data_IF_794847767410
#
_entry.id   IF_794847767410
#
_cell.length_a   1.000
_cell.length_b   1.000
_cell.length_c   1.000
_cell.angle_alpha   90.00
_cell.angle_beta   90.00
_cell.angle_gamma   90.00
#
_symmetry.space_group_name_H-M   'P 1'
#
loop_
_entity.id
_entity.type
_entity.pdbx_description
1 polymer ?
#
# COMPACT_ATOMS: atom_id res chain seq x y z
N UNK A 1 36.76 0.01 19.12
CA UNK A 1 35.74 0.51 20.60
C UNK A 1 34.57 -0.50 20.25
N UNK A 2 33.66 -0.97 20.84
CA UNK A 2 32.15 -1.92 20.51
C UNK A 2 31.26 -1.06 20.35
N UNK A 3 30.78 -1.08 18.87
CA UNK A 3 29.41 -0.30 18.75
C UNK A 3 28.35 -0.93 19.59
N UNK A 4 27.58 -0.41 19.81
CA UNK A 4 26.29 -1.36 20.60
C UNK A 4 25.36 -1.29 18.94
N UNK A 5 24.58 -2.82 18.69
CA UNK A 5 23.33 -2.72 17.90
C UNK A 5 22.11 -2.38 18.94
N UNK A 6 20.86 -1.90 18.64
CA UNK A 6 20.13 -1.30 19.30
C UNK A 6 19.35 -2.28 19.12
N UNK A 7 18.45 -2.62 19.91
CA UNK A 7 17.22 -3.79 20.25
C UNK A 7 16.36 -3.04 20.35
N UNK A 8 15.22 -2.88 18.69
CA UNK A 8 13.82 -1.92 18.79
C UNK A 8 12.81 -2.39 19.80
N UNK A 9 13.30 -2.26 20.88
CA UNK A 9 11.98 -1.83 21.49
C UNK A 9 10.93 -0.60 21.95
N UNK A 10 10.13 -0.50 20.74
CA UNK A 10 9.26 0.08 20.91
C UNK A 10 8.54 0.37 22.18
N UNK A 11 8.64 1.54 22.91
CA UNK A 11 8.17 1.33 24.62
C UNK A 11 6.62 2.77 24.15
N UNK A 12 5.32 2.31 24.48
CA UNK A 12 4.84 2.95 24.44
C UNK A 12 4.27 3.88 25.95
N UNK A 13 4.49 4.98 25.48
CA UNK A 13 4.77 6.13 26.40
C UNK A 13 3.13 6.36 26.72
N UNK A 14 2.41 5.77 27.58
CA UNK A 14 0.77 6.51 28.27
C UNK A 14 1.52 8.33 28.24
N UNK A 15 0.31 9.20 27.74
CA UNK A 15 0.33 10.45 27.49
C UNK A 15 0.21 11.31 29.06
N UNK A 16 1.48 11.85 29.23
CA UNK A 16 1.08 12.91 30.83
C UNK A 16 1.27 14.75 29.99
N UNK A 17 0.08 15.15 30.31
CA UNK A 17 0.12 16.80 29.76
C UNK A 17 1.05 17.77 29.85
N UNK A 18 1.61 18.27 28.66
CA UNK A 18 1.90 19.59 28.91
C UNK A 18 3.18 20.55 29.31
N UNK A 19 4.18 20.46 28.43
CA UNK A 19 4.83 22.50 28.11
C UNK A 19 5.81 22.08 27.08
N UNK A 20 5.53 23.33 25.99
CA UNK A 20 6.59 23.94 25.89
C UNK A 20 8.39 23.61 26.17
N UNK A 21 8.90 23.53 25.37
CA UNK A 21 9.30 23.92 23.71
C UNK A 21 10.79 23.65 24.10
N UNK A 22 11.66 23.49 22.53
CA UNK A 22 11.79 24.18 21.15
C UNK A 22 12.41 23.71 20.45
N UNK A 23 12.24 23.89 19.12
CA UNK A 23 13.36 23.19 17.86
C UNK A 23 14.44 23.32 17.79
N UNK A 24 15.38 22.88 17.23
CA UNK A 24 16.68 22.82 16.80
C UNK A 24 16.35 21.72 15.79
N UNK A 25 17.04 22.00 14.44
CA UNK A 25 17.99 21.08 13.48
C UNK A 25 19.56 21.36 13.68
N UNK A 26 20.13 20.52 13.35
CA UNK A 26 21.59 20.17 13.31
C UNK A 26 22.17 19.84 12.32
N UNK A 27 22.51 20.35 11.11
CA UNK A 27 23.40 20.02 10.15
C UNK A 27 24.83 19.06 10.57
N UNK A 28 25.69 18.24 9.63
CA UNK A 28 26.95 18.12 9.64
C UNK A 28 27.45 16.88 8.95
N UNK A 29 27.65 17.22 7.57
CA UNK A 29 28.39 16.19 6.17
C UNK A 29 29.61 16.25 6.54
N UNK A 30 30.48 15.25 6.21
CA UNK A 30 31.83 15.32 5.72
C UNK A 30 32.07 14.34 4.59
N UNK A 31 32.46 15.08 3.42
CA UNK A 31 33.16 14.62 2.04
C UNK A 31 34.43 14.86 2.14
N UNK A 32 34.99 13.64 1.80
CA UNK A 32 36.94 14.02 1.04
C UNK A 32 36.54 13.02 -0.38
N UNK A 33 36.90 14.39 -1.35
CA UNK A 33 37.48 13.91 -2.69
C UNK A 33 38.30 13.25 -2.56
N UNK A 34 38.44 12.15 -4.37
CA UNK A 34 39.09 12.47 -5.20
C UNK A 34 38.66 12.14 -6.52
N UNK A 35 39.06 12.99 -7.68
CA UNK A 35 38.83 12.60 -8.93
C UNK A 35 40.44 12.84 -10.37
N UNK A 36 40.17 11.83 -11.56
CA UNK A 36 40.65 12.33 -12.19
C UNK A 36 39.69 11.61 -13.28
N UNK A 37 39.84 12.11 -14.02
CA UNK A 37 38.98 12.51 -16.24
C UNK A 37 39.62 12.19 -17.01
N UNK A 38 38.89 11.92 -18.47
CA UNK A 38 38.98 12.57 -19.51
C UNK A 38 39.94 10.97 -20.92
N UNK A 39 38.80 10.65 -21.36
CA UNK A 39 38.85 11.18 -22.92
C UNK A 39 37.99 9.56 -24.23
N UNK A 40 37.09 10.29 -25.07
CA UNK A 40 37.16 9.84 -26.25
C UNK A 40 37.40 8.36 -26.77
N UNK A 41 36.20 7.83 -26.80
CA UNK A 41 35.99 7.31 -28.47
C UNK A 41 36.80 6.62 -29.45
N UNK A 42 36.43 4.95 -29.93
CA UNK A 42 36.97 4.98 -31.26
C UNK A 42 35.76 3.91 -31.29
N UNK A 43 35.56 3.12 -32.36
CA UNK A 43 34.16 2.30 -33.04
C UNK A 43 34.71 1.17 -33.83
N UNK A 44 34.33 0.16 -33.34
CA UNK A 44 34.52 -0.93 -34.31
C UNK A 44 33.41 -1.87 -33.85
N UNK A 45 32.99 -2.91 -34.63
CA UNK A 45 31.53 -3.75 -34.50
C UNK A 45 31.93 -5.37 -34.88
N UNK A 46 30.91 -6.24 -34.31
CA UNK A 46 30.97 -7.96 -34.15
C UNK A 46 31.48 -8.12 -32.79
N UNK A 47 30.51 -9.11 -32.12
CA UNK A 47 29.33 -9.54 -32.71
C UNK A 47 28.08 -9.46 -31.14
N UNK A 48 26.98 -9.84 -31.71
CA UNK A 48 26.00 -9.68 -30.91
C UNK A 48 25.88 -10.88 -30.14
N UNK A 49 25.84 -11.05 -29.11
CA UNK A 49 25.24 -11.83 -27.67
C UNK A 49 24.41 -10.94 -27.06
N UNK A 50 23.15 -11.13 -27.55
CA UNK A 50 21.70 -10.60 -26.91
C UNK A 50 21.88 -11.22 -25.20
N UNK A 51 22.37 -10.23 -24.98
CA UNK A 51 21.68 -9.86 -23.14
C UNK A 51 20.17 -9.38 -23.16
N UNK A 52 19.51 -9.98 -23.17
CA UNK A 52 17.92 -9.84 -22.64
C UNK A 52 18.39 -9.25 -21.72
N UNK A 53 17.75 -8.20 -21.45
CA UNK A 53 17.48 -7.34 -20.10
C UNK A 53 16.66 -7.95 -19.48
N UNK A 54 16.48 -8.95 -18.53
CA UNK A 54 15.68 -9.41 -17.66
C UNK A 54 14.74 -8.44 -16.90
N UNK A 55 13.28 -8.28 -18.20
CA UNK A 55 12.60 -6.90 -17.23
C UNK A 55 11.59 -7.95 -16.10
N UNK A 56 12.07 -7.54 -14.58
CA UNK A 56 11.34 -8.11 -13.99
C UNK A 56 9.67 -8.17 -13.96
N UNK A 57 9.24 -9.40 -13.91
CA UNK A 57 7.76 -9.66 -14.14
C UNK A 57 6.98 -9.28 -13.09
N UNK A 58 6.77 -8.24 -12.68
CA UNK A 58 5.67 -7.17 -11.76
C UNK A 58 4.40 -8.02 -11.29
N UNK A 59 4.10 -8.13 -12.82
CA UNK A 59 2.40 -8.43 -12.80
C UNK A 59 2.01 -9.86 -12.03
N UNK A 60 3.13 -10.81 -11.42
CA UNK A 60 3.08 -12.22 -10.65
C UNK A 60 1.99 -11.67 -9.39
N UNK A 61 2.75 -10.06 -8.97
CA UNK A 61 2.34 -9.95 -7.82
C UNK A 61 0.68 -9.06 -7.71
N UNK A 62 0.07 -8.77 -8.73
CA UNK A 62 -1.04 -8.02 -8.68
C UNK A 62 -2.33 -8.79 -8.15
N UNK A 63 -1.94 -10.04 -8.18
CA UNK A 63 -2.96 -10.74 -6.97
C UNK A 63 -2.66 -10.85 -5.90
N UNK A 64 -1.46 -9.76 -5.55
CA UNK A 64 -1.08 -9.75 -4.02
C UNK A 64 -1.01 -8.49 -3.55
N UNK A 65 -1.29 -7.40 -4.76
CA UNK A 65 -1.67 -6.12 -4.86
C UNK A 65 -2.99 -5.83 -4.15
N UNK A 66 -3.99 -6.50 -5.18
CA UNK A 66 -5.42 -6.84 -5.21
C UNK A 66 -5.75 -7.11 -3.56
N UNK A 67 -5.32 -7.73 -3.21
CA UNK A 67 -5.42 -8.50 -1.55
C UNK A 67 -5.22 -7.37 -0.34
N UNK A 68 -3.96 -6.80 -0.67
CA UNK A 68 -3.64 -5.59 0.18
C UNK A 68 -4.39 -4.70 0.01
N UNK A 69 -4.71 -4.10 -1.15
CA UNK A 69 -5.92 -3.01 -1.25
C UNK A 69 -7.28 -2.93 -0.28
N UNK A 70 -7.56 -4.85 -0.58
CA UNK A 70 -9.24 -5.05 0.43
C UNK A 70 -8.79 -5.82 1.20
N UNK A 71 -7.51 -5.42 2.21
CA UNK A 71 -7.54 -5.89 3.72
C UNK A 71 -8.25 -5.38 4.53
N UNK A 72 -9.20 -5.59 5.44
CA UNK A 72 -9.76 -4.94 6.61
C UNK A 72 -9.55 -5.63 7.61
N UNK A 73 -7.81 -6.33 7.77
CA UNK A 73 -7.68 -6.53 9.41
C UNK A 73 -7.23 -5.36 10.01
N UNK A 74 -6.92 -5.37 11.35
CA UNK A 74 -6.34 -4.75 12.63
C UNK A 74 -5.38 -4.11 12.04
N UNK A 75 -4.30 -4.85 10.94
CA UNK A 75 -2.97 -3.83 10.81
C UNK A 75 -2.42 -4.40 9.18
N UNK A 76 -3.77 -3.68 8.28
CA UNK A 76 -3.00 -4.03 6.96
C UNK A 76 -1.70 -3.02 6.63
N UNK A 77 -1.67 -3.24 5.07
CA UNK A 77 -0.38 -2.71 4.37
C UNK A 77 -1.02 -1.45 3.63
N UNK A 78 -0.36 -0.50 3.75
CA UNK A 78 -0.59 1.19 3.08
C UNK A 78 0.42 1.27 2.03
N UNK A 79 1.54 0.47 1.83
CA UNK A 79 2.30 0.80 1.03
C UNK A 79 3.05 -0.53 0.58
N UNK A 80 3.67 -0.44 -0.84
CA UNK A 80 4.66 -1.73 -1.83
C UNK A 80 5.64 -0.85 -2.04
N UNK A 81 6.52 -1.93 -2.80
CA UNK A 81 8.12 -1.66 -3.58
C UNK A 81 7.92 -2.93 -3.91
N UNK A 82 8.78 -2.51 -5.31
CA UNK A 82 9.54 -3.88 -5.76
C UNK A 82 11.05 -3.79 -5.49
N UNK A 83 11.73 -4.74 -4.77
CA UNK A 83 13.27 -5.04 -4.99
C UNK A 83 13.19 -5.74 -5.48
N UNK A 84 14.43 -6.20 -6.16
CA UNK A 84 15.55 -8.03 -6.39
C UNK A 84 16.39 -7.49 -5.08
N UNK A 85 16.22 -8.71 -4.67
CA UNK A 85 17.27 -8.70 -2.92
C UNK A 85 18.07 -9.56 -3.09
N UNK A 86 18.17 -10.97 -4.47
CA UNK A 86 19.02 -11.76 -4.26
C UNK A 86 19.96 -11.64 -5.63
N UNK A 87 19.83 -10.92 -6.29
CA UNK A 87 20.47 -10.15 -7.50
C UNK A 87 20.30 -11.28 -8.65
N UNK A 88 19.31 -12.00 -8.67
CA UNK A 88 18.63 -12.48 -9.96
C UNK A 88 18.05 -12.10 -10.99
N UNK A 89 17.84 -10.75 -11.28
CA UNK A 89 16.78 -9.78 -12.42
C UNK A 89 15.56 -9.94 -12.07
N UNK A 90 14.32 -10.74 -10.98
CA UNK A 90 13.60 -10.45 -10.91
C UNK A 90 13.44 -9.96 -9.60
N UNK A 91 12.26 -9.25 -9.10
CA UNK A 91 12.33 -8.05 -7.86
C UNK A 91 10.67 -9.50 -6.95
N UNK A 92 11.56 -9.09 -5.43
CA UNK A 92 10.08 -9.15 -4.86
C UNK A 92 9.35 -8.09 -4.12
N UNK A 93 8.56 -8.35 -4.40
CA UNK A 93 6.91 -7.35 -3.73
C UNK A 93 7.45 -7.35 -2.13
N UNK A 94 7.63 -6.45 -1.73
CA UNK A 94 7.49 -5.82 -0.17
C UNK A 94 6.22 -5.27 0.04
N UNK A 95 5.79 -5.27 1.17
CA UNK A 95 4.45 -4.23 1.49
C UNK A 95 5.19 -3.95 2.74
N UNK A 96 4.25 -2.72 3.27
CA UNK A 96 4.68 -1.61 4.07
C UNK A 96 3.17 -0.62 5.04
N UNK A 97 3.56 -0.49 6.18
CA UNK A 97 2.72 -0.19 7.15
C UNK A 97 3.37 1.45 7.21
N UNK A 98 2.28 2.63 6.85
CA UNK A 98 2.91 3.93 7.17
C UNK A 98 2.04 3.96 8.50
N UNK A 99 3.18 4.83 9.50
CA UNK A 99 2.99 5.58 10.45
C UNK A 99 2.64 6.93 11.06
N UNK A 100 1.72 7.57 10.19
CA UNK A 100 1.42 9.11 10.40
C UNK A 100 2.33 9.62 11.61
N UNK A 101 2.39 9.08 13.00
CA UNK A 101 3.07 9.85 14.21
C UNK A 101 4.17 10.07 13.54
N UNK A 102 4.92 9.22 13.07
CA UNK A 102 6.63 9.03 12.52
C UNK A 102 6.87 9.95 10.98
N UNK A 103 5.79 9.85 10.34
CA UNK A 103 6.05 9.99 8.78
C UNK A 103 6.70 8.53 7.93
N UNK A 104 6.92 7.25 8.92
CA UNK A 104 7.83 6.25 8.60
C UNK A 104 6.97 5.05 8.13
N UNK A 105 7.43 4.35 6.78
CA UNK A 105 6.86 2.74 6.33
C UNK A 105 7.62 2.14 7.30
N UNK A 106 6.94 1.04 7.89
CA UNK A 106 7.28 -0.27 8.32
C UNK A 106 7.26 -1.62 7.39
N UNK A 107 8.36 -2.12 7.51
CA UNK A 107 8.00 -3.47 6.90
C UNK A 107 6.73 -4.34 7.27
N UNK A 108 6.08 -4.93 6.55
CA UNK A 108 4.91 -5.45 7.00
C UNK A 108 4.88 -6.96 5.99
N UNK A 109 5.24 -7.14 4.68
CA UNK A 109 5.63 -8.40 4.51
C UNK A 109 6.21 -8.88 3.52
N UNK A 110 6.57 -9.92 3.04
CA UNK A 110 7.42 -10.19 1.71
C UNK A 110 6.70 -11.31 0.88
N UNK A 111 6.94 -10.94 -0.67
CA UNK A 111 6.63 -12.49 -1.07
C UNK A 111 7.61 -12.26 -2.55
N UNK A 112 7.60 -12.93 -2.99
CA UNK A 112 8.93 -13.76 -3.88
C UNK A 112 8.30 -14.77 -5.19
N UNK A 113 8.71 -14.18 -6.40
CA UNK A 113 8.39 -15.37 -7.00
C UNK A 113 8.70 -17.28 -6.88
N UNK A 114 7.88 -17.66 -6.77
CA UNK A 114 7.22 -19.16 -7.24
C UNK A 114 7.09 -19.93 -8.69
N UNK A 115 7.99 -20.13 -9.51
CA UNK A 115 7.65 -20.87 -10.42
C UNK A 115 6.71 -19.72 -11.70
N UNK A 116 6.55 -18.54 -11.66
CA UNK A 116 5.86 -17.55 -12.25
C UNK A 116 4.43 -17.36 -11.33
N UNK A 117 4.23 -17.29 -10.03
CA UNK A 117 3.57 -17.29 -9.37
C UNK A 117 3.68 -16.56 -8.42
N UNK A 118 2.95 -15.36 -7.40
CA UNK A 118 3.18 -14.90 -6.15
C UNK A 118 2.97 -15.20 -5.21
N UNK A 119 4.28 -15.88 -4.22
CA UNK A 119 4.08 -17.06 -2.68
C UNK A 119 4.45 -15.69 -1.80
N UNK A 120 4.56 -16.10 -0.54
CA UNK A 120 4.13 -15.48 0.64
C UNK A 120 5.64 -16.47 1.39
N UNK A 121 6.47 -15.14 1.69
CA UNK A 121 7.97 -15.65 3.11
C UNK A 121 8.04 -15.80 4.18
N UNK A 122 7.41 -14.19 4.25
CA UNK A 122 7.79 -13.46 5.58
C UNK A 122 6.68 -11.85 5.82
N UNK A 123 6.84 -11.98 7.38
CA UNK A 123 6.07 -10.76 7.91
C UNK A 123 6.52 -10.29 8.83
N UNK A 124 6.31 -8.99 9.28
CA UNK A 124 6.54 -8.28 10.77
C UNK A 124 4.40 -8.28 11.22
N UNK A 125 4.60 -8.94 12.02
CA UNK A 125 3.34 -8.97 12.55
C UNK A 125 3.18 -8.72 14.24
N UNK A 126 2.14 -8.41 14.69
CA UNK A 126 1.73 -8.70 16.62
C UNK A 126 0.27 -8.44 16.35
N UNK A 127 -0.16 -9.68 17.32
CA UNK A 127 -1.79 -9.50 17.00
C UNK A 127 -2.42 -8.81 18.64
N UNK A 128 -3.18 -8.26 18.20
CA UNK A 128 -4.06 -7.15 19.21
C UNK A 128 -4.21 -8.23 20.66
N UNK A 129 -4.74 -9.24 20.18
CA UNK A 129 -5.13 -10.12 21.94
C UNK A 129 -4.19 -11.30 21.31
N UNK A 130 -4.16 -12.36 22.70
CA UNK A 130 -3.23 -13.66 22.65
C UNK A 130 -1.97 -13.05 22.75
N UNK A 131 -1.13 -11.86 22.56
CA UNK A 131 0.17 -11.45 22.19
C UNK A 131 1.19 -12.46 21.33
N UNK A 132 0.52 -13.41 20.58
CA UNK A 132 1.26 -13.94 18.85
C UNK A 132 2.63 -12.25 18.46
N UNK A 133 3.38 -12.97 17.80
CA UNK A 133 4.43 -12.28 17.31
C UNK A 133 5.01 -13.10 16.24
N UNK A 134 5.10 -11.65 14.79
CA UNK A 134 6.39 -12.45 14.24
C UNK A 134 7.15 -11.49 13.73
N UNK A 135 8.61 -12.02 12.98
CA UNK A 135 9.00 -10.58 12.76
C UNK A 135 10.15 -11.67 11.71
N UNK A 136 11.08 -10.71 10.78
CA UNK A 136 11.97 -11.36 10.04
C UNK A 136 13.38 -10.28 10.07
N UNK A 137 14.24 -11.47 9.56
CA UNK A 137 15.74 -10.78 9.05
C UNK A 137 15.95 -10.84 7.70
N UNK A 138 16.16 -9.97 7.10
CA UNK A 138 16.39 -10.33 5.50
C UNK A 138 17.77 -9.41 4.98
N UNK A 139 18.32 -10.45 4.18
CA UNK A 139 20.01 -9.54 3.98
C UNK A 139 19.79 -9.63 2.28
N UNK A 140 21.01 -8.82 1.70
CA UNK A 140 20.85 -8.52 0.87
C UNK A 140 21.69 -9.82 -0.20
N UNK A 141 21.19 -11.16 -0.01
CA UNK A 141 21.90 -12.29 -0.42
C UNK A 141 20.41 -13.18 -1.20
N UNK A 142 19.70 -13.11 -0.84
CA UNK A 142 17.81 -13.32 -0.38
C UNK A 142 18.30 -14.51 0.32
N UNK A 143 18.68 -14.24 1.50
CA UNK A 143 18.69 -15.11 2.48
C UNK A 143 17.80 -14.24 3.25
N UNK A 144 16.66 -14.91 3.95
CA UNK A 144 15.76 -14.44 4.93
C UNK A 144 15.60 -15.51 6.20
N UNK A 145 15.60 -14.76 7.89
CA UNK A 145 14.90 -15.52 8.83
C UNK A 145 13.90 -14.83 8.95
N UNK A 146 12.96 -15.72 9.57
CA UNK A 146 11.86 -15.78 9.91
C UNK A 146 11.48 -16.13 11.46
N UNK A 147 10.78 -15.25 12.24
CA UNK A 147 11.04 -15.86 13.82
C UNK A 147 9.57 -16.00 14.56
N UNK A 148 9.28 -16.90 14.98
CA UNK A 148 7.63 -16.85 15.61
C UNK A 148 7.58 -16.63 16.91
N UNK A 149 7.01 -16.15 17.86
CA UNK A 149 6.81 -15.90 19.15
C UNK A 149 5.35 -16.02 20.01
N UNK A 150 5.49 -16.30 21.44
CA UNK A 150 4.13 -15.53 22.00
C UNK A 150 5.22 -14.63 23.03
N UNK A 151 4.28 -13.26 23.21
CA UNK A 151 5.22 -12.16 24.32
C UNK A 151 5.37 -13.15 25.76
N UNK A 152 4.59 -13.65 26.26
CA UNK A 152 5.39 -14.80 27.46
C UNK A 152 6.50 -15.53 27.24
N UNK A 153 6.48 -16.00 25.87
CA UNK A 153 7.15 -17.27 25.96
C UNK A 153 8.60 -16.51 26.20
N UNK A 154 9.40 -17.82 25.71
CA UNK A 154 11.49 -17.67 26.37
C UNK A 154 12.25 -17.82 24.97
N UNK A 155 11.62 -18.19 23.81
CA UNK A 155 12.32 -18.55 23.16
C UNK A 155 11.26 -18.56 21.94
N UNK A 156 11.69 -18.44 20.57
CA UNK A 156 11.10 -18.12 19.51
C UNK A 156 11.78 -19.31 18.43
N UNK A 157 10.63 -19.49 17.24
CA UNK A 157 10.74 -20.21 16.71
C UNK A 157 10.85 -19.85 15.51
N UNK A 158 12.30 -20.32 15.36
CA UNK A 158 13.50 -19.32 13.68
C UNK A 158 13.08 -20.26 12.64
N UNK A 159 13.08 -19.88 11.33
CA UNK A 159 13.89 -20.32 10.52
C UNK A 159 14.47 -19.61 9.49
N UNK A 160 15.58 -20.56 8.84
CA UNK A 160 16.24 -19.68 7.66
C UNK A 160 15.91 -20.38 6.32
N UNK A 161 15.66 -19.49 5.29
CA UNK A 161 15.01 -19.96 3.82
C UNK A 161 16.45 -19.05 3.50
N UNK A 162 16.45 -19.50 1.50
CA UNK A 162 17.19 -18.78 0.82
C UNK A 162 16.15 -19.03 -0.14
N UNK A 163 15.91 -17.67 -0.93
CA UNK A 163 15.80 -17.45 -2.32
C UNK A 163 16.95 -18.23 -3.16
N UNK A 164 16.52 -18.66 -4.45
CA UNK A 164 16.96 -19.60 -5.37
C UNK A 164 16.54 -18.70 -6.66
N UNK A 165 18.20 -18.01 -7.23
CA UNK A 165 17.90 -17.15 -8.64
C UNK A 165 17.64 -17.90 -9.80
N UNK A 166 16.70 -19.01 -10.28
CA UNK A 166 15.74 -19.81 -10.32
C UNK A 166 14.55 -19.22 -10.72
N UNK A 167 14.60 -18.62 -9.54
CA UNK A 167 12.65 -18.02 -9.22
C UNK A 167 11.72 -19.58 -9.11
N UNK A 168 12.11 -20.88 -9.05
CA UNK A 168 11.40 -21.91 -8.34
C UNK A 168 11.34 -21.67 -7.27
N UNK A 169 11.56 -20.61 -5.92
CA UNK A 169 11.24 -20.52 -4.96
C UNK A 169 12.36 -20.81 -3.72
N UNK A 170 12.00 -21.13 -2.84
CA UNK A 170 12.74 -20.77 -1.71
C UNK A 170 13.11 -22.20 -1.34
N UNK A 171 14.60 -22.63 -0.72
CA UNK A 171 14.92 -23.58 0.23
C UNK A 171 15.09 -23.20 1.45
N UNK A 172 14.76 -24.50 2.51
CA UNK A 172 14.47 -24.04 3.96
C UNK A 172 15.81 -24.60 4.59
N UNK A 173 16.61 -23.60 4.96
CA UNK A 173 17.89 -23.92 4.87
C UNK A 173 17.91 -24.38 6.21
N UNK A 174 17.72 -24.28 7.72
CA UNK A 174 17.68 -24.42 9.08
C UNK A 174 16.27 -23.79 9.88
N UNK A 175 16.10 -24.70 10.56
CA UNK A 175 14.81 -23.96 11.59
C UNK A 175 15.31 -24.23 13.30
N UNK A 176 15.55 -23.37 14.12
CA UNK A 176 16.06 -23.26 15.10
C UNK A 176 14.85 -22.46 16.75
N UNK A 177 15.58 -23.03 18.02
CA UNK A 177 14.48 -22.36 18.91
C UNK A 177 15.63 -21.27 19.78
N UNK A 178 15.39 -20.04 19.19
CA UNK A 178 16.23 -18.96 19.63
C UNK A 178 15.98 -18.54 20.95
N UNK A 179 16.13 -18.35 21.83
CA UNK A 179 16.09 -17.81 23.19
C UNK A 179 15.80 -16.06 23.16
N UNK A 180 14.98 -15.69 23.94
CA UNK A 180 14.55 -14.07 23.85
C UNK A 180 15.20 -14.00 24.97
N UNK A 181 16.29 -12.86 24.62
CA UNK A 181 17.14 -12.03 25.33
C UNK A 181 17.57 -11.30 24.81
N UNK A 182 18.50 -10.20 25.44
CA UNK A 182 19.30 -9.30 24.78
C UNK A 182 20.82 -9.30 24.68
N UNK A 183 21.35 -10.57 25.06
CA UNK A 183 22.89 -11.12 25.12
C UNK A 183 22.64 -12.19 23.60
N UNK A 184 21.60 -12.39 23.18
CA UNK A 184 21.57 -13.71 22.06
C UNK A 184 21.71 -13.19 20.54
N UNK A 185 22.88 -13.79 20.13
CA UNK A 185 23.63 -13.53 18.40
C UNK A 185 22.84 -14.47 17.81
N UNK A 186 21.73 -14.22 16.71
CA UNK A 186 21.10 -14.76 15.75
C UNK A 186 22.74 -15.53 15.05
N UNK A 187 23.66 -14.89 14.56
CA UNK A 187 24.75 -15.35 14.31
C UNK A 187 25.56 -16.90 14.43
N UNK A 188 24.51 -17.18 15.98
CA UNK A 188 25.21 -18.60 16.62
C UNK A 188 24.33 -19.50 16.20
N UNK A 189 23.18 -19.04 15.88
CA UNK A 189 21.72 -19.82 15.29
C UNK A 189 22.64 -20.01 13.68
N UNK A 190 22.56 -19.17 13.29
CA UNK A 190 21.83 -19.15 11.43
C UNK A 190 23.64 -18.66 11.18
N UNK A 191 23.54 -19.38 9.79
CA UNK A 191 24.89 -19.09 9.04
C UNK A 191 24.51 -17.51 7.90
N UNK A 192 24.63 -16.49 9.06
CA UNK A 192 24.74 -15.03 8.33
C UNK A 192 26.32 -14.16 9.07
N UNK A 193 27.16 -14.90 9.00
CA UNK A 193 28.20 -13.99 9.88
C UNK A 193 28.99 -13.61 8.64
N UNK A 194 28.36 -12.00 8.56
CA UNK A 194 29.51 -11.70 7.33
C UNK A 194 28.34 -10.90 6.41
N UNK A 195 26.94 -11.78 6.31
CA UNK A 195 25.80 -11.05 5.21
C UNK A 195 25.78 -9.55 5.59
N UNK A 196 25.33 -9.01 4.41
CA UNK A 196 24.61 -7.48 4.82
C UNK A 196 23.28 -7.81 4.85
N UNK A 197 22.62 -7.17 6.61
CA UNK A 197 21.13 -7.34 6.50
C UNK A 197 20.31 -5.92 5.18
N UNK A 198 19.46 -5.92 4.89
CA UNK A 198 18.73 -5.44 4.09
C UNK A 198 18.38 -4.04 4.26
N UNK A 199 18.50 -3.19 3.64
CA UNK A 199 18.38 -1.45 4.20
C UNK A 199 16.99 -1.11 3.78
N UNK A 200 16.01 -1.27 4.06
CA UNK A 200 14.44 -0.28 3.76
C UNK A 200 14.48 0.85 3.48
N UNK A 201 15.31 1.31 3.76
CA UNK A 201 14.99 3.23 3.33
C UNK A 201 15.81 3.07 1.57
N UNK A 202 15.99 1.76 1.03
CA UNK A 202 16.33 2.12 -0.61
C UNK A 202 15.84 1.56 -1.43
N UNK A 203 14.29 1.44 -0.36
CA UNK A 203 12.83 0.95 -1.44
C UNK A 203 12.47 2.61 -2.26
N UNK A 204 11.81 2.26 -3.15
CA UNK A 204 10.61 3.02 -3.73
C UNK A 204 9.25 2.82 -3.37
N UNK A 205 9.14 3.02 -2.16
CA UNK A 205 7.66 2.98 -1.46
C UNK A 205 6.33 3.37 -2.52
N UNK A 206 5.87 3.07 -3.36
CA UNK A 206 4.75 3.17 -3.68
C UNK A 206 3.42 3.08 -2.57
N UNK A 207 2.45 4.07 -2.62
CA UNK A 207 1.27 3.50 -1.40
C UNK A 207 0.19 2.53 -2.15
N UNK A 208 0.20 1.72 -1.56
CA UNK A 208 -1.27 0.51 -1.74
C UNK A 208 -2.57 1.61 -1.68
N UNK A 209 -2.50 2.44 -2.26
CA UNK A 209 -4.09 2.21 -2.72
C UNK A 209 -4.80 1.55 -3.00
N UNK A 210 -5.95 1.32 -2.41
CA UNK A 210 -6.75 0.76 -2.65
C UNK A 210 -7.38 2.56 -3.60
N UNK A 211 -7.69 1.93 -4.90
CA UNK A 211 -7.62 2.34 -6.27
C UNK A 211 -8.01 4.10 -6.24
N UNK A 212 -6.98 5.21 -5.16
CA UNK A 212 -7.25 6.72 -6.50
C UNK A 212 -7.35 6.48 -7.55
N UNK A 213 -8.19 6.05 -7.99
CA UNK A 213 -8.27 5.59 -9.46
C UNK A 213 -7.61 6.57 -10.31
N UNK A 214 -6.83 6.00 -10.96
CA UNK A 214 -5.94 7.07 -12.05
C UNK A 214 -6.67 6.53 -13.59
N UNK A 215 -7.97 6.04 -13.67
CA UNK A 215 -8.60 5.87 -14.49
C UNK A 215 -10.67 6.82 -13.98
N UNK A 216 -10.49 7.33 -13.27
CA UNK A 216 -11.45 8.19 -13.47
C UNK A 216 -12.82 7.92 -12.38
N UNK A 217 -12.58 6.57 -11.89
CA UNK A 217 -13.93 6.13 -11.01
C UNK A 217 -14.13 7.29 -9.70
N UNK A 218 -14.97 6.73 -8.74
CA UNK A 218 -15.49 7.45 -7.59
C UNK A 218 -14.81 6.40 -6.49
N UNK A 219 -14.16 7.26 -5.41
CA UNK A 219 -13.70 7.20 -4.05
C UNK A 219 -15.01 7.00 -3.45
N UNK A 220 -15.35 6.11 -2.74
CA UNK A 220 -16.61 5.92 -1.55
C UNK A 220 -16.35 6.22 -0.22
N UNK A 221 -15.12 4.97 0.22
CA UNK A 221 -14.87 6.24 1.27
C UNK A 221 -14.70 7.41 1.61
N UNK A 222 -13.86 8.42 0.99
CA UNK A 222 -14.30 9.95 0.80
C UNK A 222 -15.47 10.15 0.77
N UNK A 223 -16.20 9.75 -0.03
CA UNK A 223 -17.86 10.44 -0.22
C UNK A 223 -18.66 10.34 0.92
N UNK A 224 -18.42 8.94 1.63
CA UNK A 224 -19.11 8.45 3.46
C UNK A 224 -18.24 9.29 4.20
N UNK A 225 -17.26 9.69 4.25
CA UNK A 225 -16.73 10.47 5.22
C UNK A 225 -17.16 12.15 4.95
N UNK A 226 -18.08 12.35 3.63
CA UNK A 226 -18.08 13.67 3.63
C UNK A 226 -16.32 14.25 3.24
N UNK A 227 -15.89 13.85 2.57
CA UNK A 227 -14.74 14.22 1.47
C UNK A 227 -15.16 14.08 0.03
N UNK A 228 -16.10 15.12 -0.07
CA UNK A 228 -16.46 14.97 -2.30
C UNK A 228 -15.65 15.28 -3.42
N UNK A 229 -14.11 15.05 -3.02
CA UNK A 229 -13.47 15.22 -4.12
C UNK A 229 -12.95 14.50 -5.28
N UNK A 230 -13.22 13.04 -5.04
CA UNK A 230 -14.02 12.05 -5.96
C UNK A 230 -15.11 12.25 -6.98
N UNK A 231 -15.80 13.08 -6.70
CA UNK A 231 -17.04 13.58 -6.93
C UNK A 231 -17.02 14.52 -8.38
N UNK A 232 -15.58 15.75 -8.09
CA UNK A 232 -15.24 16.51 -8.52
C UNK A 232 -15.71 16.96 -10.18
N UNK A 233 -15.93 17.97 -10.82
CA UNK A 233 -16.06 18.58 -11.94
C UNK A 233 -17.43 18.30 -12.80
N UNK A 234 -17.69 18.19 -13.98
CA UNK A 234 -18.58 18.14 -14.66
C UNK A 234 -19.31 17.04 -14.87
N UNK A 235 -20.77 16.22 -14.78
CA UNK A 235 -21.09 15.46 -15.02
C UNK A 235 -22.39 15.49 -16.37
N UNK A 236 -22.92 14.70 -17.12
CA UNK A 236 -24.04 15.04 -17.86
C UNK A 236 -24.75 13.88 -18.48
N UNK A 237 -26.05 13.99 -18.51
CA UNK A 237 -26.95 12.73 -18.83
C UNK A 237 -26.98 12.91 -20.41
N UNK A 238 -27.99 11.64 -21.07
CA UNK A 238 -28.21 11.49 -22.20
C UNK A 238 -29.36 12.19 -22.82
N UNK A 239 -29.67 13.16 -21.87
CA UNK A 239 -30.76 14.39 -21.64
C UNK A 239 -30.39 16.07 -22.22
N UNK A 240 -29.01 15.75 -22.14
CA UNK A 240 -28.36 17.09 -21.99
C UNK A 240 -28.24 18.18 -20.54
N UNK A 241 -28.42 17.35 -19.30
CA UNK A 241 -29.25 18.09 -18.38
C UNK A 241 -27.43 18.25 -17.76
N UNK A 242 -26.87 19.10 -17.16
CA UNK A 242 -25.87 19.14 -16.29
C UNK A 242 -26.06 18.72 -14.93
N UNK A 243 -24.69 18.55 -14.18
CA UNK A 243 -24.04 18.73 -12.87
C UNK A 243 -22.83 19.37 -12.93
N UNK A 244 -22.35 20.46 -11.87
CA UNK A 244 -20.55 20.74 -11.39
C UNK A 244 -20.87 20.39 -10.01
N UNK A 245 -19.89 19.82 -9.64
CA UNK A 245 -19.82 19.35 -8.66
C UNK A 245 -18.32 19.85 -8.26
N UNK A 246 -17.65 20.94 -7.16
CA UNK A 246 -16.82 21.61 -6.59
C UNK A 246 -16.10 20.50 -5.74
N UNK A 247 -14.51 20.84 -6.11
CA UNK A 247 -13.79 20.45 -5.04
C UNK A 247 -14.18 20.39 -3.33
N UNK A 248 -14.52 21.08 -2.96
CA UNK A 248 -15.42 21.25 -1.64
C UNK A 248 -16.61 20.46 -1.73
N UNK A 249 -16.91 19.88 -2.28
CA UNK A 249 -18.37 19.42 -2.39
C UNK A 249 -19.84 20.35 -2.66
N UNK A 250 -19.77 21.09 -2.92
CA UNK A 250 -20.59 22.41 -3.28
C UNK A 250 -21.31 21.61 -5.21
N UNK A 251 -22.55 21.60 -5.08
CA UNK A 251 -23.58 21.36 -6.50
C UNK A 251 -24.03 22.65 -6.66
N UNK A 252 -23.48 23.41 -7.95
CA UNK A 252 -24.50 24.29 -8.39
C UNK A 252 -24.50 25.60 -7.25
N UNK A 253 -24.00 25.27 -6.25
CA UNK A 253 -24.88 26.51 -4.86
C UNK A 253 -25.50 25.90 -3.98
N UNK A 254 -25.93 24.33 -3.68
CA UNK A 254 -26.55 23.37 -3.16
C UNK A 254 -24.91 22.74 -1.94
N UNK A 255 -25.81 22.37 -1.18
CA UNK A 255 -24.72 21.74 -0.05
C UNK A 255 -25.27 20.10 -0.47
N UNK A 256 -24.08 19.53 -0.26
CA UNK A 256 -24.11 17.63 -0.33
C UNK A 256 -24.00 17.49 1.29
N UNK A 257 -24.94 16.64 1.56
CA UNK A 257 -25.25 15.82 3.05
C UNK A 257 -25.48 14.50 3.16
N UNK A 258 -25.73 14.20 4.33
CA UNK A 258 -26.17 12.80 4.68
C UNK A 258 -25.74 11.68 3.84
N UNK A 259 -24.48 11.21 3.71
CA UNK A 259 -24.21 10.15 2.60
C UNK A 259 -24.29 8.73 3.29
N UNK A 260 -24.81 8.20 2.47
CA UNK A 260 -25.51 6.58 3.17
C UNK A 260 -25.52 5.91 2.25
N UNK A 261 -24.48 4.62 2.23
CA UNK A 261 -24.44 3.57 1.80
C UNK A 261 -25.64 2.38 1.45
N UNK A 262 -26.01 1.91 0.91
CA UNK A 262 -26.74 0.58 0.41
C UNK A 262 -25.88 -0.54 0.43
N UNK A 263 -26.49 -1.58 0.56
CA UNK A 263 -26.01 -2.78 0.91
C UNK A 263 -25.33 -3.46 -0.89
N UNK A 264 -25.94 -2.82 -1.53
CA UNK A 264 -25.58 -3.02 -2.84
C UNK A 264 -23.92 -2.30 -3.48
N UNK A 265 -23.52 -1.83 -3.13
CA UNK A 265 -22.09 -0.45 -3.24
C UNK A 265 -22.77 0.69 -3.63
N UNK A 266 -24.17 1.12 -3.92
CA UNK A 266 -24.55 2.50 -4.12
C UNK A 266 -24.31 3.21 -2.92
N UNK A 267 -24.06 4.93 -2.76
CA UNK A 267 -24.31 5.74 -1.65
C UNK A 267 -25.59 6.91 -2.30
N UNK A 268 -26.24 6.85 -1.34
CA UNK A 268 -27.17 7.99 -1.26
C UNK A 268 -26.41 9.26 -0.85
N UNK A 269 -26.79 10.24 -1.33
CA UNK A 269 -26.43 11.48 -0.74
C UNK A 269 -27.80 12.93 -0.93
N UNK A 270 -27.58 13.46 -0.02
CA UNK A 270 -28.50 14.43 0.01
C UNK A 270 -28.16 15.90 -0.44
N UNK A 271 -28.84 16.27 -1.62
CA UNK A 271 -28.56 17.97 -1.93
C UNK A 271 -29.71 18.87 -1.48
N UNK A 272 -29.58 19.77 -1.03
CA UNK A 272 -30.21 20.51 -0.03
C UNK A 272 -29.63 22.03 -0.43
N UNK A 273 -30.93 23.22 -0.51
CA UNK A 273 -29.99 24.77 -0.78
C UNK A 273 -28.96 25.42 0.34
N UNK A 274 -28.21 26.07 0.30
CA UNK A 274 -27.15 26.07 0.97
C UNK A 274 -27.57 27.37 2.28
N UNK A 275 -28.54 27.78 1.98
CA UNK A 275 -29.41 29.05 3.06
C UNK A 275 -30.24 28.31 3.68
N UNK A 276 -30.50 26.79 4.09
CA UNK A 276 -31.79 25.91 4.72
C UNK A 276 -33.08 26.65 3.82
N UNK A 277 -33.34 26.96 2.53
CA UNK A 277 -34.64 26.84 2.09
C UNK A 277 -35.30 25.31 1.92
N UNK A 278 -36.45 24.93 1.96
CA UNK A 278 -36.81 24.15 1.67
C UNK A 278 -37.29 23.84 0.61
N UNK A 279 -36.38 22.97 0.21
CA UNK A 279 -36.09 21.96 -1.01
C UNK A 279 -35.05 21.51 -0.94
N UNK A 280 -35.05 20.61 -2.25
CA UNK A 280 -33.81 19.37 -2.57
C UNK A 280 -34.17 18.47 -3.02
N UNK A 281 -33.11 17.55 -3.30
CA UNK A 281 -33.45 16.26 -4.16
C UNK A 281 -31.83 15.17 -3.81
N UNK A 282 -32.38 14.25 -4.03
CA UNK A 282 -31.47 13.39 -3.38
C UNK A 282 -30.52 12.77 -4.90
N UNK A 283 -29.03 11.96 -4.97
CA UNK A 283 -28.51 11.78 -6.06
C UNK A 283 -27.80 9.82 -5.59
N UNK A 284 -28.36 9.38 -6.13
CA UNK A 284 -27.37 8.10 -6.11
C UNK A 284 -26.10 7.57 -6.91
N UNK A 285 -25.24 7.36 -6.29
CA UNK A 285 -23.96 7.60 -6.29
C UNK A 285 -23.19 5.89 -6.97
N UNK A 286 -23.12 6.03 -8.08
CA UNK A 286 -22.89 4.63 -9.03
C UNK A 286 -21.75 4.11 -9.28
N UNK A 287 -20.46 3.55 -8.39
CA UNK A 287 -19.09 3.72 -8.71
C UNK A 287 -18.87 2.84 -10.23
N UNK A 288 -17.82 2.02 -10.83
CA UNK A 288 -17.37 1.20 -12.01
C UNK A 288 -18.25 0.30 -11.29
N UNK A 289 -18.60 -0.70 -11.91
CA UNK A 289 -18.72 -2.17 -12.03
C UNK A 289 -20.94 -2.14 -11.38
N UNK A 290 -20.81 -1.47 -10.23
CA UNK A 290 -22.01 -1.25 -9.39
C UNK A 290 -23.05 -1.46 -10.57
N UNK A 291 -24.18 -2.53 -10.02
CA UNK A 291 -25.55 -1.91 -10.51
C UNK A 291 -26.65 -1.33 -10.34
N UNK A 292 -27.15 -1.03 -10.64
CA UNK A 292 -29.10 -0.76 -10.20
C UNK A 292 -29.35 -1.60 -9.79
N UNK A 293 -30.04 -1.74 -8.27
CA UNK A 293 -30.48 -3.65 -8.35
C UNK A 293 -32.60 -3.68 -8.92
N UNK A 294 -32.93 -2.31 -9.15
CA UNK A 294 -34.51 -1.96 -10.10
C UNK A 294 -34.31 -2.71 -11.49
N UNK A 295 -32.97 -2.10 -12.01
CA UNK A 295 -32.70 -2.39 -13.29
C UNK A 295 -31.94 -1.58 -13.55
N UNK A 296 -30.97 -1.75 -14.69
CA UNK A 296 -29.62 -1.16 -14.95
C UNK A 296 -29.19 -1.44 -16.46
N UNK A 297 -29.78 -0.16 -17.25
CA UNK A 297 -29.64 -0.01 -18.75
C UNK A 297 -28.40 1.00 -18.89
N UNK A 298 -27.21 1.22 -17.88
CA UNK A 298 -26.47 2.06 -18.21
C UNK A 298 -24.74 1.26 -18.64
N UNK A 299 -24.12 2.32 -19.03
CA UNK A 299 -22.61 1.69 -19.06
C UNK A 299 -22.12 1.60 -17.34
N UNK A 300 -22.07 0.49 -16.91
CA UNK A 300 -21.54 -0.02 -15.85
C UNK A 300 -19.78 0.33 -15.99
N UNK A 301 -19.42 0.00 -17.10
CA UNK A 301 -17.66 0.33 -17.48
C UNK A 301 -17.21 2.09 -16.59
N UNK A 302 -17.83 2.61 -16.30
CA UNK A 302 -17.41 3.75 -15.89
C UNK A 302 -18.42 4.30 -14.51
N UNK A 303 -17.99 5.32 -13.80
CA UNK A 303 -19.20 5.98 -12.77
C UNK A 303 -19.88 6.59 -13.38
N UNK A 304 -21.25 6.33 -12.31
CA UNK A 304 -22.62 7.29 -12.89
C UNK A 304 -23.45 7.82 -11.67
N UNK A 305 -24.06 8.82 -11.90
CA UNK A 305 -24.90 9.59 -11.08
C UNK A 305 -26.43 9.43 -11.96
N UNK A 306 -27.49 9.35 -10.72
CA UNK A 306 -28.86 9.64 -10.54
C UNK A 306 -29.24 10.72 -9.57
N UNK A 307 -29.81 11.57 -9.99
CA UNK A 307 -30.89 12.29 -9.17
C UNK A 307 -32.44 12.21 -9.61
N UNK A 308 -32.88 12.31 -8.40
CA UNK A 308 -34.39 12.20 -8.07
C UNK A 308 -34.86 12.27 -6.39
N UNK A 309 -36.11 12.03 -6.24
CA UNK A 309 -36.76 11.81 -5.42
C UNK A 309 -37.08 10.30 -4.84
N UNK A 310 -37.30 9.53 -5.65
CA UNK A 310 -37.22 8.08 -5.46
C UNK A 310 -36.12 7.37 -6.47
N UNK A 311 -35.19 6.24 -6.26
CA UNK A 311 -34.38 5.09 -6.90
C UNK A 311 -35.46 4.10 -7.64
N UNK A 312 -35.14 3.96 -8.89
CA UNK A 312 -36.03 2.95 -9.62
C UNK A 312 -35.70 2.71 -10.63
N UNK A 313 -35.95 1.23 -11.68
CA UNK A 313 -35.34 1.16 -12.54
C UNK A 313 -36.34 2.26 -13.53
N UNK A 314 -34.13 2.76 -14.42
CA UNK A 314 -34.30 4.25 -15.28
C UNK A 314 -33.81 3.35 -16.47
N UNK A 315 -34.21 4.42 -17.78
CA UNK A 315 -33.29 4.06 -18.98
C UNK A 315 -32.57 5.05 -18.85
N UNK A 316 -31.43 4.18 -19.89
CA UNK A 316 -30.13 4.72 -20.35
C UNK A 316 -29.75 6.01 -20.20
N UNK A 317 -30.28 7.07 -20.61
CA UNK A 317 -30.13 8.57 -21.01
C UNK A 317 -30.55 9.18 -19.29
N UNK A 318 -31.26 8.37 -18.84
CA UNK A 318 -31.22 9.51 -17.46
C UNK A 318 -29.95 9.88 -16.22
N UNK A 319 -28.93 8.58 -16.53
CA UNK A 319 -27.78 8.18 -16.12
C UNK A 319 -27.20 9.65 -16.47
N UNK A 320 -26.13 10.44 -15.15
CA UNK A 320 -25.37 11.09 -15.66
C UNK A 320 -23.72 10.08 -15.68
N UNK A 321 -22.77 10.81 -16.70
CA UNK A 321 -21.47 10.74 -16.61
C UNK A 321 -20.79 11.89 -16.87
N UNK A 322 -18.86 11.60 -16.39
CA UNK A 322 -18.72 12.53 -16.43
C UNK A 322 -17.80 12.81 -17.92
N UNK A 323 -18.25 14.44 -18.02
CA UNK A 323 -17.62 14.67 -19.58
C UNK A 323 -15.80 15.08 -19.55
#
# INVERSE_FOLDING_TARGET
MKKFVLLGTMILLLSGCSKKSDSRSVSGSWNTNSSETISSSSSTVSQTESNEEVTSNNSIYDVVLEKLRNDTSESPATHYAYYDIDGNGQDELFSGRYWESTGTIEFAALYYDNNGVADYLAQSYVASAGGYREAANIYTDGTVITAKWMSTGTQMEDTQYQLRADNSGVDVIKNANVPIGRDVELSDYFDIKGKKEFDFSILDWQPLASEQTSSGDLNIDQILNGDYTSLAGTWKNGRGQTFEFSDEGMLEGMNISSPRESSYGTVTLACGAANGAPGGFAIEVYPTGVKNPKGDHSDSSQPRLIAGQQFIDFPAEAYYYRE
#
